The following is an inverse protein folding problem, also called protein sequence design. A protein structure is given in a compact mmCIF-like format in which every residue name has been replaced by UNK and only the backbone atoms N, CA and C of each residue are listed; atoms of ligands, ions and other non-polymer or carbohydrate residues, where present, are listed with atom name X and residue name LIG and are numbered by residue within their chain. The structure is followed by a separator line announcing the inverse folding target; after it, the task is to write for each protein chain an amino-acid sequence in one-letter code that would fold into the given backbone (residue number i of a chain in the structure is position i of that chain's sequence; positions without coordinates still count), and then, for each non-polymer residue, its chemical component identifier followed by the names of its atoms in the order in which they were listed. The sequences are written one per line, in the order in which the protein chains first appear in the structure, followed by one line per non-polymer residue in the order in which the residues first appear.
data_IF_092491417840
#
_entry.id   IF_092491417840
#
_cell.length_a   1.000
_cell.length_b   1.000
_cell.length_c   1.000
_cell.angle_alpha   90.00
_cell.angle_beta   90.00
_cell.angle_gamma   90.00
#
_symmetry.space_group_name_H-M   'P 1'
#
loop_
_entity.id
_entity.type
_entity.pdbx_description
1 polymer ?
#
# COMPACT_ATOMS: atom_id res chain seq x y z
N UNK A 1 15.29 14.35 24.09
CA UNK A 1 15.04 13.67 23.31
C UNK A 1 13.66 14.04 23.09
N UNK A 2 12.84 15.03 23.50
CA UNK A 2 11.91 15.81 23.31
C UNK A 2 11.67 16.55 22.21
N UNK A 3 13.21 17.37 22.08
CA UNK A 3 13.55 18.51 21.22
C UNK A 3 13.56 17.77 19.68
N UNK A 4 14.03 16.86 19.54
CA UNK A 4 14.69 16.30 18.31
C UNK A 4 13.24 15.49 17.71
N UNK A 5 12.63 14.87 18.36
CA UNK A 5 10.78 14.66 18.10
C UNK A 5 10.24 15.65 17.55
N UNK A 6 10.03 17.00 18.43
CA UNK A 6 9.42 18.01 17.56
C UNK A 6 10.30 18.87 16.25
N UNK A 7 11.32 18.56 16.45
CA UNK A 7 12.25 19.22 15.22
C UNK A 7 11.99 18.19 13.79
N UNK A 8 11.57 16.57 14.23
CA UNK A 8 10.92 15.77 13.10
C UNK A 8 10.03 16.29 12.33
N UNK A 9 8.81 16.60 13.36
CA UNK A 9 7.43 16.98 13.10
C UNK A 9 7.70 18.43 12.12
N UNK A 10 8.26 19.15 12.18
CA UNK A 10 8.63 19.88 11.56
C UNK A 10 8.98 20.44 9.92
N UNK A 11 9.87 18.93 9.83
CA UNK A 11 10.64 18.46 8.29
C UNK A 11 9.39 18.21 7.76
N UNK A 12 8.71 17.33 8.04
CA UNK A 12 7.97 16.48 7.03
C UNK A 12 6.51 17.22 6.98
N UNK A 13 6.18 17.36 5.65
CA UNK A 13 5.23 17.84 5.50
C UNK A 13 4.05 16.91 5.79
N UNK A 14 2.80 16.98 6.78
CA UNK A 14 1.72 15.98 7.42
C UNK A 14 1.04 15.24 5.88
N UNK A 15 1.23 16.31 5.49
CA UNK A 15 0.31 16.10 3.94
C UNK A 15 1.14 15.08 3.24
N UNK A 16 2.18 15.23 3.36
CA UNK A 16 3.18 14.20 2.48
C UNK A 16 3.26 13.17 2.97
N UNK A 17 3.34 13.16 4.15
CA UNK A 17 3.23 11.77 4.81
C UNK A 17 2.03 11.07 4.73
N UNK A 18 0.92 11.68 4.96
CA UNK A 18 -0.87 11.04 4.77
C UNK A 18 -1.06 10.57 3.06
N UNK A 19 -0.22 11.36 2.42
CA UNK A 19 0.11 10.71 0.70
C UNK A 19 0.58 9.78 0.33
N UNK A 20 1.91 9.54 1.56
CA UNK A 20 2.59 8.16 1.59
C UNK A 20 2.02 7.19 1.43
N UNK A 21 1.43 7.33 3.25
CA UNK A 21 0.85 6.59 3.62
C UNK A 21 -0.33 5.64 2.81
N UNK A 22 -1.32 6.55 2.20
CA UNK A 22 -2.52 5.91 1.43
C UNK A 22 -2.17 5.20 0.33
N UNK A 23 -0.57 5.74 -0.54
CA UNK A 23 -0.35 5.08 -1.53
C UNK A 23 0.31 3.85 -1.46
N UNK A 24 0.69 3.55 -0.09
CA UNK A 24 1.44 1.98 0.05
C UNK A 24 0.06 1.59 0.47
N UNK A 25 -1.02 1.79 1.27
CA UNK A 25 -2.05 1.15 1.28
C UNK A 25 -2.77 0.70 0.24
N UNK A 26 -2.55 1.43 -0.85
CA UNK A 26 -3.62 1.21 -2.05
C UNK A 26 -2.79 0.41 -2.83
N UNK A 27 -0.92 0.31 -3.09
CA UNK A 27 -0.33 -0.72 -3.26
C UNK A 27 -0.69 -2.12 -2.74
N UNK A 28 -0.98 -2.10 -1.49
CA UNK A 28 -0.79 -3.29 -0.93
C UNK A 28 -2.05 -3.90 -1.12
N UNK A 29 -3.44 -3.28 -1.20
CA UNK A 29 -4.79 -3.92 -1.30
C UNK A 29 -4.61 -4.25 -2.84
N UNK A 30 -4.18 -3.55 -4.14
CA UNK A 30 -4.12 -3.90 -5.46
C UNK A 30 -3.43 -4.65 -5.41
N UNK A 31 -2.19 -5.19 -4.66
CA UNK A 31 -1.52 -6.64 -5.04
C UNK A 31 -2.28 -7.30 -4.52
N UNK A 32 -2.73 -7.40 -2.92
CA UNK A 32 -3.56 -8.77 -2.55
C UNK A 32 -4.56 -9.07 -3.08
N UNK A 33 -5.07 -8.54 -3.67
CA UNK A 33 -6.33 -8.49 -4.81
C UNK A 33 -6.22 -9.25 -6.19
N UNK A 34 -5.22 -8.56 -6.52
CA UNK A 34 -4.38 -9.04 -7.83
C UNK A 34 -3.56 -11.02 -7.53
N UNK A 35 -3.21 -11.27 -6.36
CA UNK A 35 -2.57 -12.34 -5.90
C UNK A 35 -3.90 -13.36 -5.35
N UNK A 36 -5.16 -12.81 -4.79
CA UNK A 36 -5.98 -13.88 -4.53
C UNK A 36 -6.66 -14.26 -5.69
N UNK A 37 -6.51 -13.42 -6.91
CA UNK A 37 -7.07 -13.75 -8.02
C UNK A 37 -6.41 -15.08 -8.38
N UNK A 38 -5.31 -14.36 -8.76
CA UNK A 38 -4.34 -15.34 -10.03
C UNK A 38 -3.91 -16.48 -9.19
N UNK A 39 -4.06 -16.50 -7.69
CA UNK A 39 -3.39 -17.86 -6.60
C UNK A 39 -4.65 -18.71 -7.14
N UNK A 40 -5.40 -19.24 -8.37
CA UNK A 40 -6.85 -20.17 -8.43
C UNK A 40 -5.54 -21.47 -9.00
N UNK A 41 -5.04 -22.02 -8.71
CA UNK A 41 -3.87 -23.35 -9.61
C UNK A 41 -4.01 -22.97 -11.24
N UNK A 42 -4.31 -22.08 -11.93
CA UNK A 42 -4.26 -21.53 -13.36
C UNK A 42 -2.48 -21.43 -13.19
N UNK A 43 -1.76 -21.32 -14.12
CA UNK A 43 -0.64 -20.96 -14.83
C UNK A 43 -1.17 -20.24 -16.06
N UNK A 44 -1.21 -18.73 -16.09
CA UNK A 44 -1.72 -17.26 -17.41
C UNK A 44 -0.68 -16.65 -17.30
N UNK A 45 -0.65 -15.70 -18.36
CA UNK A 45 0.30 -14.47 -18.69
C UNK A 45 0.33 -13.15 -17.73
N UNK A 46 -1.03 -13.23 -16.85
CA UNK A 46 -1.03 -12.34 -15.88
C UNK A 46 -0.04 -12.78 -14.56
N UNK A 47 -0.44 -13.95 -14.30
CA UNK A 47 0.70 -14.13 -13.07
C UNK A 47 2.18 -13.89 -12.99
N UNK A 48 2.70 -14.21 -15.03
CA UNK A 48 4.11 -13.98 -15.21
C UNK A 48 4.28 -12.34 -15.57
N UNK A 49 3.42 -11.79 -15.40
CA UNK A 49 2.75 -10.22 -15.48
C UNK A 49 3.10 -9.58 -13.69
N UNK A 50 2.36 -9.92 -12.59
CA UNK A 50 2.35 -9.71 -11.43
C UNK A 50 3.81 -9.88 -10.71
N UNK A 51 4.51 -11.06 -10.96
CA UNK A 51 5.60 -11.31 -10.80
C UNK A 51 6.53 -11.03 -11.36
N UNK A 52 6.78 -10.15 -12.27
CA UNK A 52 7.50 -8.89 -12.96
C UNK A 52 7.25 -8.04 -12.08
N UNK A 53 6.27 -7.42 -12.03
CA UNK A 53 5.87 -6.14 -10.99
C UNK A 53 6.44 -6.40 -9.82
N UNK A 54 6.25 -7.73 -9.00
CA UNK A 54 6.67 -7.48 -7.63
C UNK A 54 7.96 -7.51 -7.94
N UNK A 55 8.82 -8.47 -8.35
CA UNK A 55 10.43 -8.23 -8.45
C UNK A 55 11.06 -6.74 -8.88
N UNK A 56 10.24 -6.19 -10.12
CA UNK A 56 10.62 -4.49 -10.12
C UNK A 56 10.57 -3.90 -8.70
N UNK A 57 9.35 -4.13 -8.08
CA UNK A 57 9.69 -2.89 -6.94
C UNK A 57 10.09 -3.48 -5.52
N UNK A 58 10.98 -4.69 -5.56
CA UNK A 58 10.99 -5.47 -4.69
C UNK A 58 12.43 -4.65 -3.82
N UNK A 59 12.85 -3.62 -4.48
CA UNK A 59 13.89 -2.94 -4.12
C UNK A 59 13.93 -1.35 -4.32
N UNK A 60 12.96 -1.23 -3.92
CA UNK A 60 12.39 0.53 -4.81
C UNK A 60 12.40 1.64 -3.47
N UNK A 61 13.15 0.82 -1.99
CA UNK A 61 13.19 1.76 -1.20
C UNK A 61 12.51 3.28 -1.16
N UNK A 62 11.62 3.70 -0.77
CA UNK A 62 11.01 4.74 0.00
C UNK A 62 11.14 5.86 -1.07
N UNK A 63 11.29 6.26 -2.11
CA UNK A 63 11.27 6.81 -2.68
C UNK A 63 10.26 6.91 -3.50
N UNK A 64 9.82 8.05 -3.66
CA UNK A 64 8.32 9.14 -4.00
C UNK A 64 8.02 8.74 -5.30
N UNK A 65 9.20 8.24 -6.62
CA UNK A 65 8.96 7.96 -7.80
C UNK A 65 9.22 6.65 -8.12
N UNK A 66 9.57 5.80 -7.21
CA UNK A 66 9.49 3.94 -7.09
C UNK A 66 7.84 4.07 -6.02
N UNK A 67 7.33 4.57 -5.73
CA UNK A 67 5.83 4.62 -5.24
C UNK A 67 4.80 4.87 -6.24
N UNK A 68 5.36 5.80 -7.06
CA UNK A 68 4.38 6.67 -8.12
C UNK A 68 3.69 5.37 -9.11
N UNK A 69 5.52 4.63 -9.56
CA UNK A 69 5.40 3.83 -10.22
C UNK A 69 4.88 2.69 -10.27
N UNK A 70 4.76 1.97 -9.08
CA UNK A 70 4.31 0.80 -7.92
C UNK A 70 2.24 1.10 -8.62
N UNK A 71 2.40 2.45 -8.00
CA UNK A 71 1.05 2.65 -8.13
C UNK A 71 0.02 2.54 -9.38
N UNK A 72 0.80 2.71 -10.75
CA UNK A 72 0.66 2.65 -11.92
C UNK A 72 1.22 1.11 -12.87
N UNK A 73 1.60 0.77 -12.13
CA UNK A 73 1.99 -0.94 -12.47
C UNK A 73 0.99 -1.99 -11.82
N UNK A 74 0.81 -1.47 -10.60
CA UNK A 74 -0.60 -2.60 -10.29
C UNK A 74 -1.59 -1.83 -10.72
N UNK A 75 -1.93 -0.96 -10.98
CA UNK A 75 -3.25 -0.11 -11.19
C UNK A 75 -3.34 -0.66 -12.87
N UNK A 76 -2.40 -0.79 -13.33
CA UNK A 76 -2.87 -1.13 -14.61
C UNK A 76 -2.70 -2.55 -14.90
N UNK A 77 -2.45 -3.19 -14.38
CA UNK A 77 -2.34 -5.20 -14.15
C UNK A 77 -4.08 -4.99 -13.56
N UNK A 78 -4.20 -4.66 -13.09
CA UNK A 78 -5.63 -4.43 -12.00
C UNK A 78 -7.32 -4.38 -12.68
N UNK A 79 -6.70 -2.95 -13.63
CA UNK A 79 -7.75 -2.53 -14.57
C UNK A 79 -7.93 -3.79 -15.82
N UNK A 80 -6.41 -4.10 -16.40
CA UNK A 80 -6.90 -5.24 -17.08
C UNK A 80 -7.22 -7.02 -16.64
N UNK A 81 -7.89 -6.60 -15.50
CA UNK A 81 -8.70 -7.83 -14.84
C UNK A 81 -9.55 -7.44 -13.93
N UNK A 82 -10.02 -6.28 -14.00
CA UNK A 82 -11.30 -5.77 -13.29
C UNK A 82 -12.15 -6.40 -13.06
N UNK A 83 -12.92 -6.90 -13.86
CA UNK A 83 -14.15 -7.64 -14.59
C UNK A 83 -14.01 -9.10 -13.45
N UNK A 84 -12.71 -9.93 -13.90
CA UNK A 84 -12.39 -11.06 -12.66
C UNK A 84 -12.30 -10.56 -11.37
N UNK A 85 -11.45 -9.67 -11.11
CA UNK A 85 -11.47 -8.78 -9.36
C UNK A 85 -12.66 -9.09 -8.96
N UNK A 86 -13.96 -8.29 -9.50
CA UNK A 86 -14.99 -8.01 -8.70
C UNK A 86 -15.91 -9.74 -8.98
N UNK A 87 -16.07 -9.95 -9.88
CA UNK A 87 -16.38 -11.45 -9.64
C UNK A 87 -16.26 -12.13 -8.71
N UNK A 88 -14.59 -11.87 -8.67
CA UNK A 88 -13.98 -12.92 -7.00
C UNK A 88 -13.79 -12.68 -6.40
N UNK A 89 -14.15 -11.26 -5.60
CA UNK A 89 -14.90 -10.98 -4.19
C UNK A 89 -15.05 -9.14 -4.94
N UNK A 90 -16.93 -9.39 -4.13
CA UNK A 90 -17.91 -8.59 -4.52
C UNK A 90 -17.12 -7.68 -3.31
N UNK A 91 -16.63 -7.72 -2.41
CA UNK A 91 -15.75 -6.36 -1.46
C UNK A 91 -14.64 -6.14 -1.71
N UNK A 92 -14.11 -6.28 -3.03
CA UNK A 92 -13.13 -5.60 -3.77
C UNK A 92 -14.18 -4.24 -4.01
N UNK A 93 -13.24 -3.12 -3.83
CA UNK A 93 -13.51 -1.25 -3.57
C UNK A 93 -12.37 -0.93 -5.20
N UNK A 94 -13.38 -1.36 -6.58
CA UNK A 94 -12.73 -1.02 -8.00
C UNK A 94 -12.81 0.53 -7.82
N UNK A 95 -12.94 1.14 -6.65
CA UNK A 95 -12.00 2.63 -6.80
C UNK A 95 -11.25 2.60 -6.59
N UNK A 96 -10.38 1.47 -6.05
CA UNK A 96 -8.91 1.90 -5.75
C UNK A 96 -8.14 1.79 -7.17
N UNK A 97 -8.70 1.46 -8.14
CA UNK A 97 -8.03 1.51 -9.22
C UNK A 97 -7.99 2.76 -9.57
N UNK A 98 -8.61 3.94 -9.54
CA UNK A 98 -8.52 5.05 -9.98
C UNK A 98 -7.81 5.88 -9.01
N UNK A 99 -8.26 5.74 -7.44
CA UNK A 99 -7.24 6.04 -7.22
C UNK A 99 -5.99 6.42 -7.04
N UNK A 100 -4.92 4.40 -7.40
CA UNK A 100 -4.45 4.59 -7.22
C UNK A 100 -3.33 5.48 -8.63
N UNK A 101 -4.12 5.80 -9.73
CA UNK A 101 -3.54 6.42 -11.04
C UNK A 101 -3.80 7.48 -10.33
N UNK A 102 -4.68 8.25 -9.66
CA UNK A 102 -4.50 9.73 -9.08
C UNK A 102 -3.33 9.98 -7.84
N UNK A 103 -3.27 8.79 -6.99
CA UNK A 103 -1.84 9.44 -6.09
C UNK A 103 -0.64 9.12 -6.76
N UNK A 104 -0.45 8.22 -8.00
CA UNK A 104 0.64 8.18 -8.72
C UNK A 104 0.94 9.57 -9.82
N UNK A 105 0.02 10.26 -10.19
CA UNK A 105 0.02 11.62 -10.72
C UNK A 105 0.40 12.65 -9.40
N UNK A 106 -0.20 12.71 -8.20
CA UNK A 106 0.28 13.59 -7.23
C UNK A 106 1.72 13.37 -6.84
N UNK A 107 1.98 12.01 -6.51
CA UNK A 107 3.32 11.75 -6.40
C UNK A 107 4.48 12.49 -7.28
N UNK A 108 3.99 11.63 -8.94
CA UNK A 108 4.95 12.57 -9.77
C UNK A 108 4.80 14.20 -9.65
N UNK A 109 3.96 14.79 -9.42
CA UNK A 109 3.70 15.90 -9.90
C UNK A 109 5.02 16.84 -8.43
N UNK A 110 4.94 16.41 -7.25
CA UNK A 110 5.44 16.42 -6.52
C UNK A 110 6.79 16.17 -6.08
N UNK A 111 7.73 15.45 -6.80
CA UNK A 111 8.80 15.06 -7.07
C UNK A 111 9.98 15.80 -6.96
N UNK A 112 9.30 16.68 -7.48
CA UNK A 112 10.39 18.04 -7.99
C UNK A 112 10.86 18.98 -7.17
N UNK A 113 10.46 18.65 -5.99
CA UNK A 113 10.75 19.61 -4.83
C UNK A 113 11.55 19.31 -3.17
N UNK A 114 11.61 17.68 -3.33
CA UNK A 114 12.78 17.13 -2.89
C UNK A 114 14.23 18.38 -2.59
N UNK A 115 14.63 19.01 -2.39
CA UNK A 115 15.80 19.69 -2.64
C UNK A 115 16.79 18.58 -1.33
N UNK A 116 17.89 18.30 -0.83
CA UNK A 116 18.68 18.44 -0.64
C UNK A 116 19.32 18.59 1.11
N UNK A 117 18.52 18.12 2.15
CA UNK A 117 19.08 18.66 3.65
C UNK A 117 19.11 17.76 4.43
N UNK A 118 19.48 17.73 5.67
CA UNK A 118 19.69 17.58 6.89
C UNK A 118 19.70 15.61 7.32
N UNK A 119 20.87 14.94 7.39
CA UNK A 119 21.31 13.63 7.55
C UNK A 119 20.77 13.00 8.64
N UNK A 120 20.33 13.79 9.86
CA UNK A 120 19.78 13.08 10.83
C UNK A 120 18.36 13.08 10.82
N UNK A 121 17.64 14.02 9.88
CA UNK A 121 16.29 13.80 10.00
C UNK A 121 16.03 12.75 9.34
N UNK A 122 16.58 12.52 8.49
CA UNK A 122 16.88 12.26 6.77
C UNK A 122 17.34 10.56 7.36
N UNK A 123 17.86 10.06 8.26
CA UNK A 123 17.85 8.73 8.90
C UNK A 123 16.56 8.17 9.97
N UNK A 124 16.17 9.30 10.47
CA UNK A 124 15.40 8.53 11.49
C UNK A 124 13.55 8.53 10.63
N UNK A 125 13.79 9.51 9.62
CA UNK A 125 12.33 9.28 8.76
C UNK A 125 12.63 7.55 7.85
N UNK A 126 13.93 7.38 7.39
CA UNK A 126 14.13 6.06 6.63
C UNK A 126 14.56 5.22 7.57
N UNK A 127 14.54 5.23 9.01
CA UNK A 127 14.04 3.88 10.20
C UNK A 127 12.68 3.70 10.15
N UNK A 128 11.51 5.16 10.43
CA UNK A 128 10.48 5.61 10.53
C UNK A 128 9.40 4.17 9.19
N UNK A 129 10.31 4.93 8.28
CA UNK A 129 9.59 4.01 6.84
C UNK A 129 9.92 2.72 6.88
N UNK A 130 11.17 2.30 6.98
CA UNK A 130 11.40 0.67 7.66
C UNK A 130 10.78 -0.01 8.31
N UNK A 131 10.47 0.62 9.31
CA UNK A 131 9.49 0.25 10.28
C UNK A 131 7.89 -0.23 10.04
N UNK A 132 7.22 1.39 9.23
CA UNK A 132 6.24 1.36 8.25
C UNK A 132 5.78 0.40 7.65
N UNK A 133 7.25 0.10 6.39
CA UNK A 133 6.93 -0.97 5.54
C UNK A 133 7.35 -2.56 6.39
N UNK A 134 8.00 -2.64 7.41
CA UNK A 134 7.74 -3.66 8.02
C UNK A 134 6.58 -4.62 8.56
N UNK A 135 5.88 -3.31 9.15
CA UNK A 135 4.51 -3.42 9.36
C UNK A 135 3.61 -3.82 8.34
N UNK A 136 3.99 -3.70 7.28
CA UNK A 136 2.45 -3.55 6.24
C UNK A 136 3.03 -4.64 5.37
N UNK A 137 4.03 -5.20 5.41
CA UNK A 137 4.32 -6.39 5.24
C UNK A 137 3.87 -7.88 5.72
N UNK A 138 3.96 -7.22 7.11
CA UNK A 138 3.05 -8.36 8.17
C UNK A 138 1.98 -8.24 8.15
N UNK A 139 0.76 -7.49 7.46
CA UNK A 139 -0.38 -7.19 7.71
C UNK A 139 -0.28 -7.53 6.81
N UNK A 140 0.15 -7.23 5.46
CA UNK A 140 -0.25 -8.15 3.93
C UNK A 140 0.21 -9.70 4.12
N UNK A 141 1.02 -10.21 4.74
CA UNK A 141 1.04 -11.47 4.98
C UNK A 141 -0.11 -12.46 6.23
N UNK A 142 -0.30 -11.63 7.17
CA UNK A 142 -1.57 -11.83 7.43
C UNK A 142 -2.85 -11.96 6.77
N UNK A 143 -3.05 -10.67 6.18
CA UNK A 143 -4.31 -10.89 5.21
C UNK A 143 -4.07 -12.15 4.18
N UNK A 144 -3.09 -12.17 3.70
CA UNK A 144 -2.75 -13.17 2.42
C UNK A 144 -2.67 -14.62 3.07
N UNK A 145 -2.25 -14.74 4.25
CA UNK A 145 -2.47 -16.15 4.90
C UNK A 145 -4.37 -16.69 5.70
N UNK A 146 -5.16 -15.36 5.69
CA UNK A 146 -6.33 -15.82 5.75
C UNK A 146 -7.32 -15.98 4.80
N UNK A 147 -6.85 -14.56 3.44
CA UNK A 147 -7.92 -15.49 2.49
C UNK A 147 -7.19 -16.54 2.04
N UNK A 148 -6.03 -17.11 1.96
CA UNK A 148 -6.01 -18.82 2.14
C UNK A 148 -7.10 -19.47 2.54
N UNK A 149 -6.46 -19.15 3.51
CA UNK A 149 -7.23 -20.28 4.54
C UNK A 149 -8.82 -20.58 4.57
N UNK A 150 -9.46 -18.84 4.62
CA UNK A 150 -10.48 -19.05 4.49
C UNK A 150 -11.59 -18.50 3.31
N UNK A 151 -11.00 -19.05 2.05
CA UNK A 151 -11.31 -18.71 0.41
C UNK A 151 -12.41 -19.39 0.53
N UNK A 152 -12.94 -20.67 1.60
CA UNK A 152 -14.34 -20.93 1.36
C UNK A 152 -15.52 -20.18 2.42
N UNK A 153 -14.99 -19.42 3.05
CA UNK A 153 -15.98 -18.21 4.10
C UNK A 153 -15.06 -17.16 3.70
N UNK A 154 -15.21 -15.95 3.15
CA UNK A 154 -15.28 -14.85 3.42
C UNK A 154 -15.19 -13.90 4.03
N UNK A 155 -16.54 -14.34 4.53
CA UNK A 155 -17.05 -13.65 6.00
C UNK A 155 -16.36 -13.56 7.05
N UNK A 156 -15.49 -14.72 7.32
CA UNK A 156 -14.48 -14.78 8.67
C UNK A 156 -13.55 -14.18 7.87
N UNK A 157 -13.06 -14.37 6.56
CA UNK A 157 -12.10 -13.74 6.89
C UNK A 157 -11.81 -11.79 6.97
N UNK A 158 -13.37 -11.59 6.65
CA UNK A 158 -13.22 -10.02 6.46
C UNK A 158 -13.51 -9.82 8.36
N UNK A 159 -14.06 -10.54 9.04
CA UNK A 159 -13.94 -10.32 10.14
C UNK A 159 -12.81 -10.32 11.19
N UNK A 160 -11.28 -11.55 10.86
CA UNK A 160 -10.51 -11.40 11.32
C UNK A 160 -9.09 -9.79 10.66
N UNK A 161 -9.54 -9.62 9.64
CA UNK A 161 -8.74 -8.72 8.81
C UNK A 161 -9.42 -7.40 9.18
N UNK A 162 -10.57 -7.18 9.71
CA UNK A 162 -11.26 -6.08 10.26
C UNK A 162 -10.96 -5.06 11.35
N UNK A 163 -10.68 -6.65 12.33
CA UNK A 163 -10.14 -6.16 13.75
C UNK A 163 -8.66 -4.95 13.57
N UNK A 164 -8.08 -5.28 12.10
CA UNK A 164 -6.95 -3.99 12.29
C UNK A 164 -7.30 -2.78 11.67
N UNK A 165 -8.44 -2.09 11.21
CA UNK A 165 -8.74 -1.63 10.53
C UNK A 165 -9.77 -0.32 11.55
N UNK A 166 -9.98 -1.29 13.01
CA UNK A 166 -10.80 0.34 13.99
C UNK A 166 -9.48 0.14 15.04
N UNK A 167 -9.26 1.72 15.13
CA UNK A 167 -9.19 2.70 16.10
C UNK A 167 -9.51 3.71 15.33
N UNK A 168 -10.50 4.24 14.81
CA UNK A 168 -10.54 5.43 15.02
C UNK A 168 -10.86 6.03 16.52
N UNK A 169 -9.71 7.28 16.93
CA UNK A 169 -9.95 7.61 18.06
C UNK A 169 -11.13 8.24 18.64
N UNK A 170 -11.26 7.77 19.81
CA UNK A 170 -12.37 8.08 20.40
C UNK A 170 -12.10 9.69 21.23
N UNK A 171 -12.85 10.81 20.79
CA UNK A 171 -12.89 12.32 20.93
C UNK A 171 -13.84 11.56 22.59
N UNK A 172 -12.83 12.49 23.36
CA UNK A 172 -13.88 12.51 24.32
C UNK A 172 -14.94 13.23 24.39
N UNK A 173 -16.14 13.47 25.05
CA UNK A 173 -17.21 14.60 25.35
C UNK A 173 -16.40 15.45 26.22
N UNK A 174 -16.87 16.92 25.31
CA UNK A 174 -16.76 18.27 26.33
C UNK A 174 -17.73 18.16 27.53
#
# INVERSE_FOLDING_TARGET
MQEAQTRLLLVVDPAVADLGERAWFVVDELESALEFLLDDDVDEPADAQLARIKEFHAQDGQRSSALSQALRDYAGLAESLKDRLVEADEAFDVRLIAEARKLAEDLQRRAPEAAPEAGASAAATTIRNQLLHLMVERVGAIRKTAAHVFRRHPEIAREVTSAYERRPARRPPG
#
